data_IF_989927161681
#
_entry.id   IF_989927161681
#
_cell.length_a   1.000
_cell.length_b   1.000
_cell.length_c   1.000
_cell.angle_alpha   90.00
_cell.angle_beta   90.00
_cell.angle_gamma   90.00
#
_symmetry.space_group_name_H-M   'P 1'
#
loop_
_entity.id
_entity.type
_entity.pdbx_description
1 polymer ?
2 non-polymer ?
3 non-polymer ?
4 non-polymer ?
5 water ?
#
# COMPACT_ATOMS: atom_id res chain seq x y z
N UNK A 1 -6.57 13.60 2.74
CA UNK A 1 -5.90 14.39 3.82
C UNK A 1 -5.09 13.46 4.69
N UNK A 2 -4.25 14.06 5.53
CA UNK A 2 -3.43 13.27 6.49
C UNK A 2 -4.30 12.50 7.48
N UNK A 3 -5.37 13.13 8.01
CA UNK A 3 -6.24 12.43 8.93
C UNK A 3 -6.93 11.28 8.21
N UNK A 4 -7.32 11.46 6.96
CA UNK A 4 -7.89 10.33 6.25
C UNK A 4 -6.88 9.20 6.04
N UNK A 5 -5.62 9.54 5.79
CA UNK A 5 -4.60 8.53 5.58
C UNK A 5 -4.42 7.72 6.87
N UNK A 6 -4.37 8.40 8.00
CA UNK A 6 -4.22 7.74 9.30
C UNK A 6 -5.42 6.81 9.56
N UNK A 7 -6.63 7.28 9.25
CA UNK A 7 -7.83 6.46 9.46
C UNK A 7 -7.78 5.22 8.57
N UNK A 8 -7.36 5.39 7.33
CA UNK A 8 -7.32 4.26 6.43
C UNK A 8 -6.26 3.24 6.87
N UNK A 9 -5.12 3.72 7.36
CA UNK A 9 -4.06 2.80 7.79
C UNK A 9 -4.51 2.02 8.98
N UNK A 10 -5.44 2.56 9.77
CA UNK A 10 -5.96 1.81 10.89
C UNK A 10 -7.04 0.86 10.42
N UNK A 11 -7.99 1.37 9.64
CA UNK A 11 -9.07 0.52 9.23
C UNK A 11 -8.67 -0.68 8.37
N UNK A 12 -7.62 -0.55 7.56
CA UNK A 12 -7.24 -1.68 6.72
C UNK A 12 -6.81 -2.89 7.55
N UNK A 13 -6.39 -2.64 8.80
CA UNK A 13 -5.98 -3.73 9.68
C UNK A 13 -7.15 -4.53 10.22
N UNK A 14 -8.34 -3.97 10.07
CA UNK A 14 -9.54 -4.58 10.63
C UNK A 14 -10.50 -5.23 9.65
N UNK A 15 -10.03 -5.44 8.43
CA UNK A 15 -10.87 -6.09 7.42
C UNK A 15 -11.21 -7.47 7.91
N UNK A 16 -12.46 -7.86 7.68
CA UNK A 16 -12.91 -9.14 8.20
C UNK A 16 -12.39 -10.35 7.47
N UNK A 17 -11.94 -10.14 6.26
CA UNK A 17 -11.39 -11.21 5.44
C UNK A 17 -10.08 -10.67 4.93
N UNK A 18 -9.10 -11.55 4.80
CA UNK A 18 -7.80 -11.15 4.32
C UNK A 18 -7.87 -10.83 2.82
N UNK A 19 -7.40 -9.64 2.41
CA UNK A 19 -7.45 -9.32 0.98
C UNK A 19 -6.48 -10.20 0.20
N UNK A 20 -6.60 -10.16 -1.12
CA UNK A 20 -5.68 -10.94 -1.96
C UNK A 20 -4.26 -10.40 -1.80
N UNK A 21 -3.27 -11.17 -2.25
CA UNK A 21 -1.89 -10.70 -2.17
C UNK A 21 -1.73 -9.45 -3.03
N UNK A 22 -2.39 -9.41 -4.18
CA UNK A 22 -2.33 -8.23 -5.03
C UNK A 22 -2.89 -6.97 -4.30
N UNK A 23 -3.99 -7.15 -3.57
CA UNK A 23 -4.58 -6.02 -2.86
C UNK A 23 -3.66 -5.59 -1.75
N UNK A 24 -3.07 -6.57 -1.08
CA UNK A 24 -2.16 -6.21 -0.01
C UNK A 24 -0.94 -5.47 -0.52
N UNK A 25 -0.49 -5.83 -1.72
CA UNK A 25 0.67 -5.14 -2.28
C UNK A 25 0.32 -3.77 -2.82
N UNK A 26 -0.93 -3.56 -3.23
CA UNK A 26 -1.36 -2.21 -3.66
C UNK A 26 -1.27 -1.35 -2.40
N UNK A 27 -1.81 -1.85 -1.29
CA UNK A 27 -1.77 -1.11 -0.03
C UNK A 27 -0.34 -0.84 0.42
N UNK A 28 0.51 -1.86 0.39
CA UNK A 28 1.91 -1.65 0.81
C UNK A 28 2.62 -0.62 -0.06
N UNK A 29 2.55 -0.81 -1.39
CA UNK A 29 3.23 0.09 -2.29
C UNK A 29 2.80 1.53 -2.17
N UNK A 30 1.49 1.72 -2.04
CA UNK A 30 1.04 3.08 -1.96
C UNK A 30 1.33 3.71 -0.62
N UNK A 31 1.36 2.90 0.44
CA UNK A 31 1.70 3.43 1.74
C UNK A 31 3.10 3.98 1.67
N UNK A 32 4.04 3.20 1.14
CA UNK A 32 5.41 3.69 1.01
C UNK A 32 5.51 4.90 0.11
N UNK A 33 4.82 4.87 -1.02
CA UNK A 33 4.92 6.00 -1.93
C UNK A 33 4.34 7.28 -1.35
N UNK A 34 3.32 7.17 -0.50
CA UNK A 34 2.68 8.32 0.13
C UNK A 34 3.54 8.90 1.29
N UNK A 35 4.48 8.12 1.81
CA UNK A 35 5.29 8.57 2.94
C UNK A 35 6.76 8.84 2.58
N UNK A 36 7.48 7.82 2.14
CA UNK A 36 8.86 7.99 1.77
C UNK A 36 8.94 8.63 0.40
N UNK A 37 8.01 8.25 -0.47
CA UNK A 37 8.03 8.75 -1.83
C UNK A 37 8.69 7.71 -2.73
N UNK A 38 9.48 8.15 -3.71
CA UNK A 38 10.12 7.21 -4.63
C UNK A 38 11.03 6.24 -3.90
N UNK A 39 10.99 5.01 -4.38
CA UNK A 39 11.76 3.94 -3.78
C UNK A 39 13.22 4.35 -3.69
N UNK A 40 13.82 4.01 -2.57
CA UNK A 40 15.19 4.41 -2.34
C UNK A 40 16.06 3.27 -1.86
N UNK A 41 15.67 2.05 -2.20
CA UNK A 41 16.41 0.87 -1.77
C UNK A 41 16.65 -0.06 -2.94
N UNK A 42 17.51 -1.05 -2.72
CA UNK A 42 17.80 -2.04 -3.75
C UNK A 42 16.87 -3.24 -3.54
N UNK A 43 16.51 -3.90 -4.62
CA UNK A 43 15.60 -5.06 -4.49
C UNK A 43 16.26 -6.13 -3.65
N UNK A 44 15.53 -6.73 -2.70
CA UNK A 44 16.08 -7.79 -1.85
C UNK A 44 16.58 -8.90 -2.75
N UNK A 45 17.64 -9.56 -2.32
CA UNK A 45 18.14 -10.62 -3.16
C UNK A 45 17.89 -11.97 -2.53
N UNK A 46 18.67 -12.94 -2.99
CA UNK A 46 18.57 -14.29 -2.48
C UNK A 46 17.14 -14.84 -2.50
N UNK A 47 16.71 -15.45 -1.40
CA UNK A 47 15.39 -16.07 -1.36
C UNK A 47 14.34 -15.28 -0.61
N UNK A 48 14.52 -13.96 -0.52
CA UNK A 48 13.53 -13.15 0.20
C UNK A 48 12.40 -12.79 -0.76
N UNK A 49 11.53 -13.76 -1.02
CA UNK A 49 10.44 -13.52 -1.97
C UNK A 49 9.37 -12.54 -1.47
N UNK A 50 9.09 -12.53 -0.16
CA UNK A 50 8.14 -11.57 0.38
C UNK A 50 8.70 -10.16 0.18
N UNK A 51 10.01 -10.01 0.42
CA UNK A 51 10.68 -8.71 0.23
C UNK A 51 10.72 -8.26 -1.23
N UNK A 52 10.97 -9.20 -2.13
CA UNK A 52 10.98 -8.89 -3.55
C UNK A 52 9.58 -8.46 -4.01
N UNK A 53 8.54 -9.14 -3.54
CA UNK A 53 7.18 -8.77 -3.96
C UNK A 53 6.82 -7.36 -3.47
N UNK A 54 7.16 -7.05 -2.22
CA UNK A 54 6.88 -5.71 -1.70
C UNK A 54 7.68 -4.66 -2.47
N UNK A 55 8.97 -4.93 -2.67
CA UNK A 55 9.83 -3.99 -3.40
C UNK A 55 9.31 -3.75 -4.79
N UNK A 56 8.91 -4.81 -5.50
CA UNK A 56 8.41 -4.64 -6.86
C UNK A 56 7.16 -3.78 -6.89
N UNK A 57 6.26 -3.97 -5.91
CA UNK A 57 5.04 -3.17 -5.88
C UNK A 57 5.35 -1.69 -5.67
N UNK A 58 6.30 -1.39 -4.78
CA UNK A 58 6.65 0.00 -4.51
C UNK A 58 7.43 0.57 -5.69
N UNK A 59 8.31 -0.22 -6.29
CA UNK A 59 9.09 0.29 -7.42
C UNK A 59 8.22 0.72 -8.60
N UNK A 60 7.12 0.01 -8.84
CA UNK A 60 6.25 0.33 -9.98
C UNK A 60 5.59 1.69 -9.86
N UNK A 61 5.59 2.25 -8.66
CA UNK A 61 4.96 3.56 -8.45
C UNK A 61 5.92 4.72 -8.55
N UNK A 62 7.17 4.45 -8.92
CA UNK A 62 8.15 5.53 -8.98
C UNK A 62 7.64 6.65 -9.89
N UNK A 63 7.73 7.88 -9.40
CA UNK A 63 7.26 9.02 -10.18
C UNK A 63 5.95 9.55 -9.65
N UNK A 64 5.21 8.73 -8.90
CA UNK A 64 3.92 9.13 -8.37
C UNK A 64 4.11 10.10 -7.24
N UNK A 65 3.31 11.18 -7.18
CA UNK A 65 3.49 12.11 -6.07
C UNK A 65 2.96 11.54 -4.77
N UNK A 66 3.47 12.04 -3.65
CA UNK A 66 2.99 11.58 -2.34
C UNK A 66 1.48 11.81 -2.22
N UNK A 67 1.03 12.99 -2.63
CA UNK A 67 -0.38 13.30 -2.50
C UNK A 67 -1.25 12.38 -3.33
N UNK A 68 -0.80 12.02 -4.53
CA UNK A 68 -1.59 11.12 -5.35
C UNK A 68 -1.53 9.68 -4.81
N UNK A 69 -0.39 9.23 -4.30
CA UNK A 69 -0.33 7.88 -3.70
C UNK A 69 -1.24 7.79 -2.45
N UNK A 70 -1.29 8.88 -1.68
CA UNK A 70 -2.10 8.93 -0.45
C UNK A 70 -3.57 8.83 -0.81
N UNK A 71 -3.99 9.62 -1.78
CA UNK A 71 -5.38 9.55 -2.21
C UNK A 71 -5.74 8.16 -2.72
N UNK A 72 -4.87 7.52 -3.50
CA UNK A 72 -5.16 6.19 -4.01
C UNK A 72 -5.20 5.12 -2.91
N UNK A 73 -4.34 5.29 -1.91
CA UNK A 73 -4.30 4.39 -0.77
C UNK A 73 -5.63 4.49 -0.02
N UNK A 74 -6.08 5.70 0.30
CA UNK A 74 -7.33 5.88 1.03
C UNK A 74 -8.47 5.31 0.22
N UNK A 75 -8.51 5.61 -1.07
CA UNK A 75 -9.60 5.07 -1.87
C UNK A 75 -9.62 3.55 -1.88
N UNK A 76 -8.45 2.92 -1.98
CA UNK A 76 -8.40 1.47 -1.97
C UNK A 76 -8.85 0.92 -0.64
N UNK A 77 -8.47 1.55 0.46
CA UNK A 77 -8.96 1.00 1.73
C UNK A 77 -10.50 1.07 1.79
N UNK A 78 -11.07 2.18 1.31
CA UNK A 78 -12.52 2.28 1.32
C UNK A 78 -13.11 1.21 0.44
N UNK A 79 -12.46 0.90 -0.67
CA UNK A 79 -12.95 -0.17 -1.56
C UNK A 79 -12.88 -1.50 -0.80
N UNK A 80 -11.77 -1.76 -0.12
CA UNK A 80 -11.64 -3.01 0.60
C UNK A 80 -12.63 -3.16 1.76
N UNK A 81 -12.95 -2.06 2.44
CA UNK A 81 -13.93 -2.09 3.53
C UNK A 81 -15.28 -2.56 2.97
N UNK A 82 -15.67 -2.03 1.81
CA UNK A 82 -16.97 -2.41 1.20
C UNK A 82 -16.93 -3.85 0.71
N UNK A 83 -15.78 -4.27 0.23
CA UNK A 83 -15.65 -5.62 -0.26
C UNK A 83 -15.62 -6.67 0.85
N UNK A 84 -14.85 -6.42 1.91
CA UNK A 84 -14.67 -7.41 2.98
C UNK A 84 -15.34 -7.16 4.32
N UNK A 85 -15.74 -5.93 4.55
CA UNK A 85 -16.35 -5.62 5.80
C UNK A 85 -15.30 -5.30 6.84
N UNK A 86 -15.78 -4.53 7.81
CA UNK A 86 -14.98 -4.06 8.90
C UNK A 86 -15.86 -4.10 10.16
X LIG B 1 -1.70 14.85 -9.23
X LIG C 1 -6.73 -1.64 15.43
X LIG D 1 -2.92 13.69 -9.93
X LIG E 1 -0.65 -15.51 0.03
#
# INVERSE_FOLDING_TARGET
SQAEFEKAAEEVRHLKTKPSDEEMLFIYGHYKQATVGDINTERPGMLDFTGKAKWDAWNELKGTSKEDAMKAYINKVEELKKKYGI
PB PB
ZN ZN
CL CL
CL CL
#
